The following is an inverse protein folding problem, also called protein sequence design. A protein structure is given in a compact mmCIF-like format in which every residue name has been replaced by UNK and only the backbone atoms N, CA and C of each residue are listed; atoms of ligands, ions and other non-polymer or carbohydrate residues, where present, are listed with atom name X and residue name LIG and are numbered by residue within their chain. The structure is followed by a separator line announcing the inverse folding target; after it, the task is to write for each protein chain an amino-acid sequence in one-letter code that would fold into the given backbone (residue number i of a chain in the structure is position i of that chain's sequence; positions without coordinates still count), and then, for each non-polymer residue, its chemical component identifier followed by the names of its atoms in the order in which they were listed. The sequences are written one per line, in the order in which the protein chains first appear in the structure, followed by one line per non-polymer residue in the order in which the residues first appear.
data_IF_662424646875
#
_entry.id   IF_662424646875
#
_cell.length_a   1.000
_cell.length_b   1.000
_cell.length_c   1.000
_cell.angle_alpha   90.00
_cell.angle_beta   90.00
_cell.angle_gamma   90.00
#
_symmetry.space_group_name_H-M   'P 1'
#
loop_
_entity.id
_entity.type
_entity.pdbx_description
1 polymer ?
#
# COMPACT_ATOMS: atom_id res chain seq x y z
N UNK A 1 -66.18 11.40 -16.23
CA UNK A 1 -65.25 11.62 -16.88
C UNK A 1 -64.35 12.00 -16.01
N UNK A 2 -63.36 10.81 -15.97
CA UNK A 2 -62.35 10.55 -14.52
C UNK A 2 -61.12 11.01 -14.96
N UNK A 3 -60.35 11.36 -14.59
CA UNK A 3 -58.95 11.97 -14.73
C UNK A 3 -57.76 11.31 -13.90
N UNK A 4 -57.26 10.05 -14.92
CA UNK A 4 -56.53 9.34 -14.61
C UNK A 4 -54.91 10.48 -13.95
N UNK A 5 -54.76 10.73 -13.35
CA UNK A 5 -53.06 10.88 -12.73
C UNK A 5 -52.19 10.65 -13.03
N UNK A 6 -51.23 10.35 -13.95
CA UNK A 6 -50.22 9.51 -14.30
C UNK A 6 -48.74 10.23 -13.28
N UNK A 7 -48.47 9.59 -12.10
CA UNK A 7 -47.36 10.25 -11.26
C UNK A 7 -46.21 9.39 -12.23
N UNK A 8 -44.87 10.34 -12.49
CA UNK A 8 -43.67 10.00 -13.15
C UNK A 8 -43.06 9.62 -11.97
N UNK A 9 -42.47 8.51 -11.72
CA UNK A 9 -42.30 8.36 -11.05
C UNK A 9 -40.20 8.61 -11.45
N UNK A 10 -39.80 9.43 -11.56
CA UNK A 10 -38.15 9.57 -11.73
C UNK A 10 -37.12 8.69 -10.30
N UNK A 11 -36.56 7.23 -11.08
CA UNK A 11 -35.92 7.01 -10.65
C UNK A 11 -34.35 7.70 -10.45
N UNK A 12 -34.16 7.85 -8.93
CA UNK A 12 -32.67 8.47 -9.19
C UNK A 12 -32.29 7.06 -9.04
N UNK A 13 -30.81 6.82 -10.11
CA UNK A 13 -29.76 5.68 -10.03
C UNK A 13 -29.06 6.79 -9.67
N UNK A 14 -28.93 6.17 -7.86
CA UNK A 14 -27.92 5.90 -7.02
C UNK A 14 -26.58 4.70 -7.70
N UNK A 15 -25.70 5.71 -8.36
CA UNK A 15 -24.67 4.90 -9.12
C UNK A 15 -23.84 4.64 -7.21
N UNK A 16 -24.28 3.06 -7.15
CA UNK A 16 -23.41 2.51 -6.24
C UNK A 16 -22.23 2.40 -6.57
N UNK A 17 -21.20 3.29 -6.00
CA UNK A 17 -20.11 3.24 -5.84
C UNK A 17 -19.44 1.68 -5.08
N UNK A 18 -19.36 1.01 -6.45
CA UNK A 18 -18.51 0.00 -5.75
C UNK A 18 -17.36 0.00 -4.58
N UNK A 19 -17.34 -0.43 -4.04
CA UNK A 19 -16.18 -0.47 -2.40
C UNK A 19 -15.42 -1.27 -3.19
N UNK A 20 -14.37 -0.26 -4.18
CA UNK A 20 -13.31 -0.92 -4.20
C UNK A 20 -12.54 -1.32 -2.49
N UNK A 21 -12.37 -2.56 -2.48
CA UNK A 21 -11.72 -2.62 -0.81
C UNK A 21 -10.35 -1.29 -0.80
N UNK A 22 -10.69 -0.73 0.35
CA UNK A 22 -9.89 0.53 0.41
C UNK A 22 -8.55 0.04 1.08
N UNK A 23 -7.56 0.63 0.18
CA UNK A 23 -6.23 0.60 1.40
C UNK A 23 -6.45 0.85 2.78
N UNK A 24 -6.35 -0.07 3.43
CA UNK A 24 -5.88 0.00 5.21
C UNK A 24 -7.61 0.78 5.63
N UNK A 25 -8.35 0.11 4.92
CA UNK A 25 -10.02 1.17 5.07
C UNK A 25 -9.85 2.70 4.54
N UNK A 26 -9.18 3.19 4.28
CA UNK A 26 -9.16 4.62 3.90
C UNK A 26 -9.71 4.60 1.96
N UNK A 27 -11.29 5.22 1.91
CA UNK A 27 -11.58 5.44 1.01
C UNK A 27 -11.29 6.26 0.07
N UNK A 28 -10.74 5.95 -1.34
CA UNK A 28 -10.35 7.12 -2.39
C UNK A 28 -11.65 8.04 -2.39
N UNK A 29 -11.10 9.19 -2.76
CA UNK A 29 -11.54 10.30 -2.92
C UNK A 29 -11.95 11.11 -1.68
N UNK A 30 -11.57 10.24 -0.26
CA UNK A 30 -12.06 10.92 0.91
C UNK A 30 -11.26 12.15 1.15
N UNK A 31 -11.96 13.20 2.14
CA UNK A 31 -10.60 14.40 2.48
C UNK A 31 -9.93 13.73 3.13
N UNK A 32 -8.64 14.42 2.99
CA UNK A 32 -7.21 14.30 3.66
C UNK A 32 -7.48 14.87 5.05
N UNK A 33 -8.10 15.95 4.82
CA UNK A 33 -8.10 16.31 6.42
C UNK A 33 -8.89 15.45 7.62
N UNK A 34 -9.56 14.81 6.94
CA UNK A 34 -10.37 13.83 8.37
C UNK A 34 -8.76 12.71 8.86
N UNK A 35 -7.94 12.46 8.12
CA UNK A 35 -6.95 11.47 8.75
C UNK A 35 -5.63 12.66 9.04
N UNK A 36 -5.93 13.79 9.23
CA UNK A 36 -4.65 14.60 9.91
C UNK A 36 -4.45 15.83 9.45
N UNK A 37 -3.32 16.95 9.96
CA UNK A 37 -2.86 17.83 8.88
C UNK A 37 -2.38 17.59 7.75
N UNK A 38 -3.19 18.21 7.03
CA UNK A 38 -2.26 18.16 5.34
C UNK A 38 -0.84 19.23 5.43
N UNK A 39 0.15 18.77 4.26
CA UNK A 39 0.95 19.10 4.12
C UNK A 39 1.35 18.94 2.70
N UNK A 40 1.86 20.13 2.20
CA UNK A 40 2.33 20.34 0.97
C UNK A 40 3.58 19.36 0.36
N UNK A 41 3.72 18.13 0.43
CA UNK A 41 5.67 17.83 0.05
C UNK A 41 5.86 18.22 -1.63
N UNK A 42 6.49 18.58 -2.36
CA UNK A 42 6.76 18.44 -3.61
C UNK A 42 5.46 18.78 -4.43
N UNK A 43 4.15 20.18 -4.47
CA UNK A 43 3.34 19.99 -4.94
C UNK A 43 2.31 19.24 -4.89
N UNK A 44 2.74 17.80 -3.69
CA UNK A 44 1.45 16.92 -3.46
C UNK A 44 0.78 17.28 -2.11
N UNK A 45 -0.65 16.82 -1.75
CA UNK A 45 -1.01 17.18 -0.51
C UNK A 45 -0.40 15.56 -0.13
N UNK A 46 -0.44 16.16 1.49
CA UNK A 46 0.10 14.53 2.15
C UNK A 46 -0.41 14.57 3.58
N UNK A 47 -0.76 13.53 4.14
CA UNK A 47 -1.20 13.46 5.65
C UNK A 47 -0.23 12.13 5.80
N UNK A 48 0.60 12.26 7.53
CA UNK A 48 1.68 11.46 8.01
C UNK A 48 0.59 10.90 8.74
N UNK A 49 0.13 10.23 9.46
CA UNK A 49 -0.49 9.35 10.67
C UNK A 49 0.02 7.94 11.03
N UNK A 50 0.06 7.92 12.54
CA UNK A 50 -0.20 6.01 13.22
C UNK A 50 -1.23 5.67 12.99
N UNK A 51 -2.31 6.02 12.62
CA UNK A 51 -3.89 4.98 12.37
C UNK A 51 -4.65 5.11 11.46
N UNK A 52 -4.89 4.07 11.25
CA UNK A 52 -6.10 4.47 9.78
C UNK A 52 -7.37 3.36 10.26
N UNK A 53 -8.07 3.20 9.59
CA UNK A 53 -9.71 2.80 10.22
C UNK A 53 -9.66 1.03 9.95
N UNK A 54 -8.66 1.18 9.37
CA UNK A 54 -8.53 -0.45 9.28
C UNK A 54 -6.91 -1.16 9.45
N UNK A 55 -6.27 -0.70 10.42
CA UNK A 55 -4.56 -0.51 10.28
C UNK A 55 -4.34 -2.55 10.20
N UNK A 56 -2.95 -2.50 9.59
CA UNK A 56 -2.19 -3.98 9.54
C UNK A 56 -1.25 -3.94 10.76
N UNK A 57 -1.63 -4.95 11.23
CA UNK A 57 -0.69 -5.17 13.04
C UNK A 57 0.87 -4.85 12.35
N UNK A 58 1.54 -5.37 11.03
CA UNK A 58 2.98 -5.12 10.90
C UNK A 58 3.35 -3.45 10.51
N UNK A 59 2.51 -2.85 9.64
CA UNK A 59 2.69 -1.50 9.97
C UNK A 59 2.45 -0.28 11.08
N UNK A 60 3.59 0.19 11.17
CA UNK A 60 3.99 1.05 12.20
C UNK A 60 3.18 2.35 11.58
N UNK A 61 3.35 3.18 10.70
CA UNK A 61 2.84 4.23 10.33
C UNK A 61 2.03 4.64 8.39
N UNK A 62 2.00 5.62 8.48
CA UNK A 62 1.22 5.70 7.16
C UNK A 62 1.29 7.00 6.48
N UNK A 63 1.81 7.33 5.25
CA UNK A 63 1.48 8.56 4.63
C UNK A 63 0.47 7.98 3.11
N UNK A 64 -0.68 9.39 3.50
CA UNK A 64 -1.92 9.41 2.54
C UNK A 64 -1.61 10.33 1.52
N UNK A 65 -1.22 9.96 0.46
CA UNK A 65 -1.15 11.32 -0.54
C UNK A 65 -2.10 11.76 -1.52
N UNK A 66 -2.71 12.80 -1.93
CA UNK A 66 -3.77 13.30 -2.39
C UNK A 66 -3.65 14.26 -3.48
N UNK A 67 -4.48 14.99 -4.05
CA UNK A 67 -4.79 16.05 -4.78
C UNK A 67 -5.69 16.75 -4.39
N UNK A 68 -5.57 18.01 -4.53
CA UNK A 68 -6.64 19.19 -3.68
C UNK A 68 -7.33 18.76 -2.56
N UNK A 69 -6.53 18.26 -1.38
CA UNK A 69 -6.95 17.86 -0.51
C UNK A 69 -7.98 16.54 -0.34
N UNK A 70 -8.14 15.69 -1.38
CA UNK A 70 -8.74 14.33 -1.38
C UNK A 70 -7.89 13.49 -1.64
N UNK A 71 -8.10 12.36 -1.20
CA UNK A 71 -7.18 11.04 -1.27
C UNK A 71 -7.20 10.56 -2.43
N UNK A 72 -6.26 10.65 -4.07
CA UNK A 72 -6.76 10.36 -5.28
C UNK A 72 -5.40 10.03 -5.45
N UNK A 73 -4.11 9.46 -5.06
CA UNK A 73 -3.07 9.14 -5.19
C UNK A 73 -2.44 8.09 -4.95
N UNK A 74 -2.36 7.67 -3.47
CA UNK A 74 -1.63 6.40 -2.99
C UNK A 74 -1.56 6.44 -1.46
N UNK A 75 -1.45 5.35 -0.71
CA UNK A 75 -1.32 5.18 0.33
C UNK A 75 -0.26 4.59 0.91
N UNK A 76 1.13 4.80 1.45
CA UNK A 76 2.01 3.97 1.92
C UNK A 76 2.09 3.65 3.24
N UNK A 77 2.03 2.44 3.23
CA UNK A 77 2.54 1.92 4.69
C UNK A 77 3.80 1.39 5.05
N UNK A 78 4.56 2.08 6.31
CA UNK A 78 6.19 2.01 6.53
C UNK A 78 5.70 0.91 7.44
N UNK A 79 6.33 -0.51 7.28
CA UNK A 79 6.60 -1.32 9.08
C UNK A 79 7.32 -1.08 9.92
N UNK A 80 7.16 -1.59 11.17
CA UNK A 80 7.70 -1.69 12.03
C UNK A 80 9.27 -2.22 12.04
N UNK A 81 10.06 -0.96 12.39
CA UNK A 81 11.75 -1.46 12.17
C UNK A 81 11.94 -2.55 12.91
N UNK A 82 12.46 -3.60 11.51
CA UNK A 82 13.31 -5.24 11.67
C UNK A 82 14.45 -4.56 12.42
N UNK A 83 14.99 -5.07 13.40
CA UNK A 83 16.27 -5.46 14.07
C UNK A 83 16.80 -6.82 14.19
N UNK A 84 18.15 -7.50 14.13
CA UNK A 84 18.82 -8.24 14.56
C UNK A 84 18.59 -9.33 13.22
N UNK A 85 17.65 -9.18 12.15
CA UNK A 85 17.36 -10.58 11.14
C UNK A 85 18.75 -9.94 10.51
N UNK A 86 19.96 -10.97 11.07
CA UNK A 86 21.24 -10.98 10.15
C UNK A 86 20.77 -11.68 8.83
N UNK A 87 20.01 -12.95 8.84
CA UNK A 87 19.76 -13.01 7.44
C UNK A 87 18.46 -12.99 6.65
N UNK A 88 17.81 -12.20 6.95
CA UNK A 88 16.37 -11.41 6.28
C UNK A 88 15.24 -12.56 6.31
N UNK A 89 15.14 -13.49 7.38
CA UNK A 89 14.09 -14.28 7.89
C UNK A 89 13.21 -13.73 8.05
N UNK A 90 12.92 -13.10 9.25
CA UNK A 90 11.91 -12.05 9.64
C UNK A 90 11.11 -11.14 8.52
N UNK A 91 12.02 -10.36 8.18
CA UNK A 91 11.70 -9.45 6.83
C UNK A 91 11.31 -10.31 5.52
N UNK A 92 11.39 -11.31 5.05
CA UNK A 92 11.02 -12.18 3.80
C UNK A 92 9.52 -13.26 4.48
N UNK A 93 9.29 -13.16 5.70
CA UNK A 93 8.14 -13.47 6.59
C UNK A 93 7.04 -12.64 6.70
N UNK A 94 7.67 -11.68 7.18
CA UNK A 94 6.59 -10.34 7.00
C UNK A 94 6.09 -9.85 5.56
N UNK A 95 6.74 -9.75 4.86
CA UNK A 95 6.66 -9.98 2.91
C UNK A 95 5.73 -11.16 2.82
N UNK A 96 6.06 -12.06 2.61
CA UNK A 96 5.01 -12.92 2.34
C UNK A 96 3.94 -13.36 2.95
N UNK A 97 3.80 -12.53 4.47
CA UNK A 97 2.04 -12.54 5.01
C UNK A 97 1.61 -11.52 4.36
N UNK A 98 2.50 -10.21 3.79
CA UNK A 98 1.53 -9.19 3.14
C UNK A 98 1.07 -9.84 1.71
N UNK A 99 1.97 -10.41 1.20
CA UNK A 99 1.66 -10.64 -0.20
C UNK A 99 0.18 -11.29 -0.05
N UNK A 100 0.02 -12.73 0.91
CA UNK A 100 -1.38 -13.18 1.57
C UNK A 100 -2.47 -12.31 1.90
N UNK A 101 -2.21 -11.23 2.15
CA UNK A 101 -3.31 -10.13 3.05
C UNK A 101 -3.97 -9.84 1.14
N UNK A 102 -2.64 -9.20 0.78
CA UNK A 102 -3.49 -8.37 -0.12
C UNK A 102 -4.15 -9.85 -1.05
N UNK A 103 -3.41 -10.55 -1.77
CA UNK A 103 -3.94 -11.68 -2.59
C UNK A 103 -5.90 -11.68 -2.02
N UNK A 104 -5.82 -11.92 -0.50
CA UNK A 104 -7.07 -11.80 -0.01
C UNK A 104 -7.83 -10.97 -0.36
N UNK A 105 -7.60 -9.87 -0.77
CA UNK A 105 -8.06 -8.69 -1.02
C UNK A 105 -8.68 -8.32 -2.21
N UNK A 106 -8.19 -9.59 -3.28
CA UNK A 106 -8.62 -9.89 -4.59
C UNK A 106 -7.12 -9.30 -5.23
N UNK A 107 -6.07 -8.48 -4.72
CA UNK A 107 -4.95 -8.10 -5.88
C UNK A 107 -4.38 -9.44 -6.39
N UNK A 108 -4.24 -9.60 -8.01
CA UNK A 108 -3.41 -10.48 -8.83
C UNK A 108 -2.08 -10.21 -8.93
N UNK A 109 -1.03 -11.24 -8.39
CA UNK A 109 0.72 -11.09 -8.84
C UNK A 109 0.62 -10.76 -10.32
N UNK A 110 1.61 -9.85 -10.63
CA UNK A 110 1.76 -9.33 -12.36
C UNK A 110 3.22 -9.83 -12.03
N UNK A 111 4.55 -9.04 -10.99
CA UNK A 111 5.21 -9.38 -10.85
C UNK A 111 5.90 -9.58 -9.27
N UNK A 112 7.13 -10.57 -9.63
CA UNK A 112 8.23 -10.45 -8.15
C UNK A 112 9.13 -10.53 -8.06
N UNK A 113 10.30 -9.82 -8.51
CA UNK A 113 11.66 -10.13 -8.11
C UNK A 113 12.36 -10.61 -6.37
N UNK A 114 12.47 -11.45 -6.37
CA UNK A 114 13.39 -12.62 -5.15
C UNK A 114 14.72 -12.17 -5.22
N UNK A 115 14.72 -10.57 -4.89
CA UNK A 115 16.44 -11.13 -5.18
C UNK A 115 17.29 -11.46 -6.05
N UNK A 116 17.24 -11.03 -7.28
CA UNK A 116 18.50 -10.90 -8.60
C UNK A 116 19.51 -10.04 -8.02
N UNK A 117 20.19 -11.14 -6.64
CA UNK A 117 21.77 -10.25 -7.06
C UNK A 117 22.94 -11.29 -7.91
N UNK A 118 23.68 -10.92 -8.01
CA UNK A 118 24.61 -11.31 -9.16
C UNK A 118 25.84 -12.17 -8.51
N UNK A 119 25.44 -12.44 -6.81
CA UNK A 119 26.56 -12.41 -6.43
C UNK A 119 26.18 -13.33 -5.07
N UNK A 120 25.71 -14.73 -4.93
CA UNK A 120 25.66 -15.73 -4.39
C UNK A 120 26.46 -15.32 -2.27
N UNK A 121 25.39 -14.71 -1.93
CA UNK A 121 26.27 -14.20 -0.52
C UNK A 121 26.39 -15.44 0.47
N UNK A 122 27.31 -15.92 0.58
CA UNK A 122 27.81 -16.87 1.53
C UNK A 122 28.22 -16.16 3.54
N UNK A 123 28.25 -15.33 3.41
CA UNK A 123 28.14 -14.47 4.63
C UNK A 123 27.00 -13.64 5.10
N UNK A 124 26.92 -14.16 6.86
CA UNK A 124 25.90 -14.41 7.67
C UNK A 124 25.10 -12.90 6.95
N UNK A 125 25.65 -11.51 7.26
CA UNK A 125 24.94 -10.66 7.07
C UNK A 125 24.28 -9.54 5.76
N UNK A 126 24.45 -9.84 4.83
CA UNK A 126 24.45 -9.70 3.30
C UNK A 126 23.00 -9.45 2.72
N UNK A 127 21.72 -9.78 3.30
CA UNK A 127 20.70 -9.64 2.81
C UNK A 127 20.34 -7.93 2.89
N UNK A 128 19.73 -7.53 4.42
CA UNK A 128 19.69 -5.80 4.20
C UNK A 128 20.70 -5.05 3.29
N UNK A 129 21.97 -5.55 4.02
CA UNK A 129 23.30 -4.80 3.37
C UNK A 129 22.94 -4.60 1.91
N UNK A 130 22.73 -5.97 1.24
CA UNK A 130 22.32 -5.78 -0.02
C UNK A 130 21.21 -5.06 -0.56
N UNK A 131 20.05 -5.06 0.34
CA UNK A 131 19.19 -4.34 -0.42
C UNK A 131 18.85 -2.99 0.31
N UNK A 132 19.45 -2.66 0.75
CA UNK A 132 20.50 -0.85 1.04
C UNK A 132 20.93 -0.36 -0.32
N UNK A 133 21.57 -1.16 -1.01
CA UNK A 133 22.62 -0.70 -2.58
C UNK A 133 21.76 -0.83 -3.50
N UNK A 134 21.79 0.34 -4.08
CA UNK A 134 21.31 0.30 -5.44
C UNK A 134 22.29 -0.54 -6.53
N UNK A 135 21.56 -1.41 -7.23
CA UNK A 135 21.92 -2.49 -7.95
C UNK A 135 23.01 -3.95 -7.44
N UNK A 136 22.40 -4.07 -6.39
CA UNK A 136 22.69 -5.13 -5.40
C UNK A 136 21.73 -6.34 -5.23
N UNK A 137 20.64 -5.51 -5.20
CA UNK A 137 19.41 -6.86 -5.15
C UNK A 137 18.30 -5.66 -4.23
N UNK A 138 16.98 -6.27 -5.50
CA UNK A 138 15.71 -5.89 -4.61
C UNK A 138 14.94 -6.60 -4.60
N UNK A 139 13.78 -6.48 -3.63
CA UNK A 139 13.19 -7.78 -2.68
C UNK A 139 11.75 -7.19 -2.59
N UNK A 140 11.20 -7.57 -3.88
CA UNK A 140 9.86 -6.38 -4.27
C UNK A 140 8.46 -7.46 -4.65
N UNK A 141 7.36 -6.70 -4.52
CA UNK A 141 6.15 -7.94 -5.00
C UNK A 141 5.34 -6.44 -5.66
N UNK A 142 4.80 -6.56 -7.01
CA UNK A 142 3.84 -6.25 -7.30
C UNK A 142 2.77 -6.71 -7.60
N UNK A 143 1.33 -6.42 -7.18
CA UNK A 143 0.24 -6.73 -7.62
C UNK A 143 -0.59 -6.05 -8.14
N UNK A 144 -1.78 -6.47 -9.15
CA UNK A 144 -2.87 -5.46 -9.80
C UNK A 144 -4.64 -6.01 -9.42
N UNK A 145 -5.25 -4.93 -8.63
CA UNK A 145 -6.64 -5.29 -8.17
C UNK A 145 -7.24 -4.37 -9.36
N UNK A 146 -8.44 -5.12 -10.10
CA UNK A 146 -9.58 -4.40 -10.78
C UNK A 146 -9.12 -3.86 -12.27
N UNK A 147 -7.62 -3.76 -12.39
CA UNK A 147 -6.79 -3.24 -13.44
C UNK A 147 -6.41 -1.49 -13.34
N UNK A 148 -7.22 -0.76 -12.29
CA UNK A 148 -6.91 0.42 -11.35
C UNK A 148 -6.62 0.65 -10.37
N UNK A 149 -5.92 -0.40 -9.29
CA UNK A 149 -4.81 -0.50 -8.36
C UNK A 149 -3.92 -1.31 -8.30
N UNK A 150 -2.64 -0.41 -7.84
CA UNK A 150 -1.37 -1.18 -8.10
C UNK A 150 -1.14 -1.33 -6.70
N UNK A 151 -0.64 -2.43 -5.42
CA UNK A 151 -0.04 -2.64 -4.90
C UNK A 151 0.99 -2.88 -5.03
N UNK A 152 2.54 -2.25 -4.16
CA UNK A 152 3.45 -2.59 -4.28
C UNK A 152 4.11 -3.01 -3.08
N UNK A 153 4.88 -4.08 -2.38
CA UNK A 153 5.52 -4.00 -1.35
C UNK A 153 6.94 -4.03 -1.80
N UNK A 154 7.57 -3.61 -0.71
CA UNK A 154 9.01 -3.64 -1.30
C UNK A 154 9.88 -3.79 0.58
N UNK A 155 10.99 -4.51 0.58
CA UNK A 155 11.59 -4.47 1.79
C UNK A 155 12.75 -3.22 1.63
N UNK A 156 13.19 -2.55 2.48
CA UNK A 156 13.67 -1.85 2.69
C UNK A 156 15.30 -2.22 3.70
N UNK A 157 16.35 -1.78 3.14
CA UNK A 157 17.54 -2.13 3.95
C UNK A 157 17.69 -0.71 4.35
N UNK A 158 18.43 -0.75 6.20
CA UNK A 158 18.74 0.30 6.80
C UNK A 158 20.48 -0.15 6.84
N UNK A 159 20.78 -1.55 7.37
CA UNK A 159 21.52 -1.39 7.90
C UNK A 159 22.16 -3.35 8.02
N UNK A 160 22.83 -3.78 8.81
CA UNK A 160 23.00 -4.99 9.11
C UNK A 160 21.95 -5.60 9.95
N UNK A 161 21.22 -6.44 9.68
CA UNK A 161 19.89 -7.24 9.85
C UNK A 161 18.78 -6.19 10.74
N UNK A 162 19.24 -5.27 9.54
CA UNK A 162 18.08 -4.09 9.94
C UNK A 162 17.50 -3.47 8.79
N UNK A 163 15.94 -3.00 8.63
CA UNK A 163 15.28 -2.85 7.68
C UNK A 163 13.65 -2.59 7.79
N UNK A 164 12.72 -2.59 7.08
CA UNK A 164 11.57 -2.34 7.19
C UNK A 164 10.94 -2.90 5.83
N UNK A 165 9.61 -3.31 5.98
CA UNK A 165 8.76 -3.47 4.81
C UNK A 165 7.85 -1.73 4.46
N UNK A 166 8.03 -2.06 3.10
CA UNK A 166 7.09 -0.78 2.84
C UNK A 166 5.67 -1.40 1.62
N UNK A 167 4.45 -0.81 2.09
CA UNK A 167 3.71 -1.38 1.04
C UNK A 167 2.93 0.17 0.34
N UNK A 168 3.12 -0.09 -0.56
CA UNK A 168 2.75 1.60 -1.60
C UNK A 168 1.27 0.79 -2.34
N UNK A 169 0.26 1.17 -2.45
CA UNK A 169 -1.20 0.94 -3.05
C UNK A 169 -1.69 2.11 -3.74
N UNK A 170 -1.84 2.43 -4.94
CA UNK A 170 -1.98 3.30 -5.89
C UNK A 170 -3.08 2.96 -6.83
N UNK A 171 -3.86 4.74 -7.11
CA UNK A 171 -4.51 4.03 -8.39
C UNK A 171 -3.63 4.59 -9.87
N UNK A 172 -4.00 3.58 -11.09
CA UNK A 172 -3.51 3.64 -11.91
C UNK A 172 -3.51 5.13 -12.70
#
# INVERSE_FOLDING_TARGET
MALKKVIALSALLFASSSAVADPFGLPWGEELSHFGSVKNVNGQDVVFTFSTPLPHRIIESYAIYGDKQSLTNKVVGTGYPITGDTFGTEGRRQFSLMISALEKQGYVKQKSDELHGTKIYEKMDAFWQCIKVDGCGEYYWIGVKNSNETAIISLKGKGKGEGHLEVEIKLN
#
